data_IF_296430179650
#
_entry.id   IF_296430179650
#
_cell.length_a   1.000
_cell.length_b   1.000
_cell.length_c   1.000
_cell.angle_alpha   90.00
_cell.angle_beta   90.00
_cell.angle_gamma   90.00
#
_symmetry.space_group_name_H-M   'P 1'
#
loop_
_entity.id
_entity.type
_entity.pdbx_description
1 polymer ?
#
# COMPACT_ATOMS: atom_id res chain seq x y z
N UNK A 1 2.22 -9.46 7.85
CA UNK A 1 1.82 -8.26 9.00
C UNK A 1 3.46 -7.48 9.21
N UNK A 2 4.20 -7.76 9.39
CA UNK A 2 5.63 -6.90 9.55
C UNK A 2 5.89 -5.64 8.31
N UNK A 3 5.34 -5.97 7.16
CA UNK A 3 5.83 -5.28 5.85
C UNK A 3 4.07 -4.18 6.15
N UNK A 4 3.40 -4.77 6.56
CA UNK A 4 2.25 -3.46 6.73
C UNK A 4 2.48 -2.93 7.51
N UNK A 5 2.59 -3.22 8.76
CA UNK A 5 3.01 -2.26 9.90
C UNK A 5 3.92 -1.15 9.22
N UNK A 6 5.33 -1.80 8.38
CA UNK A 6 6.44 -0.78 8.18
C UNK A 6 5.77 0.61 7.08
N UNK A 7 5.11 -0.09 6.20
CA UNK A 7 4.20 0.61 5.31
C UNK A 7 3.09 2.13 5.57
N UNK A 8 2.51 1.24 7.40
CA UNK A 8 1.81 2.10 7.58
C UNK A 8 2.17 3.02 8.80
N UNK A 9 3.57 2.95 9.05
CA UNK A 9 4.45 3.60 9.80
C UNK A 9 5.51 4.86 8.92
N UNK A 10 5.60 4.47 8.04
CA UNK A 10 6.35 5.08 7.04
C UNK A 10 5.61 6.10 6.27
N UNK A 11 4.67 5.51 5.50
CA UNK A 11 3.76 6.10 4.74
C UNK A 11 3.23 7.41 4.77
N UNK A 12 3.09 7.44 5.98
CA UNK A 12 2.38 9.03 6.35
C UNK A 12 1.46 9.78 5.50
N UNK A 13 1.60 10.45 5.55
CA UNK A 13 0.65 11.44 5.19
C UNK A 13 0.04 10.95 2.88
N UNK A 14 1.03 10.40 2.41
CA UNK A 14 0.88 9.56 0.95
C UNK A 14 -0.12 8.54 1.24
N UNK A 15 -0.20 8.21 2.28
CA UNK A 15 -1.32 6.86 2.28
C UNK A 15 -2.64 7.08 1.59
N UNK A 16 -3.15 8.25 1.03
CA UNK A 16 -4.44 8.62 0.25
C UNK A 16 -4.14 8.35 -1.03
N UNK A 17 -2.75 9.13 -1.54
CA UNK A 17 -1.96 8.66 -3.10
C UNK A 17 -1.94 7.71 -3.48
N UNK A 18 -1.24 6.90 -2.08
CA UNK A 18 -1.25 5.02 -2.11
C UNK A 18 -2.33 4.20 -2.28
N UNK A 19 -3.86 4.57 -1.53
CA UNK A 19 -4.67 4.13 -1.75
C UNK A 19 -5.40 4.24 -3.24
N UNK A 20 -5.14 5.56 -4.11
CA UNK A 20 -5.32 6.02 -5.42
C UNK A 20 -4.75 5.00 -6.12
N UNK A 21 -3.56 4.98 -6.08
CA UNK A 21 -2.66 4.00 -6.96
C UNK A 21 -2.57 2.68 -6.48
N UNK A 22 -3.52 2.12 -5.55
CA UNK A 22 -3.75 0.79 -5.51
C UNK A 22 -5.63 0.93 -6.18
N UNK A 23 -6.07 1.55 -6.86
CA UNK A 23 -7.28 2.03 -7.07
C UNK A 23 -8.39 1.74 -6.17
N UNK A 24 -8.29 1.89 -4.85
CA UNK A 24 -8.65 1.30 -3.77
C UNK A 24 -9.57 2.75 -3.69
N UNK A 25 -10.97 2.83 -3.62
CA UNK A 25 -11.49 4.28 -3.90
C UNK A 25 -11.44 4.55 -2.37
N UNK A 26 -11.37 5.76 -1.97
CA UNK A 26 -11.14 6.80 -1.06
C UNK A 26 -12.30 6.32 0.03
N UNK A 27 -13.44 6.22 -0.45
CA UNK A 27 -14.99 6.40 -0.06
C UNK A 27 -15.17 5.42 0.81
N UNK A 28 -14.57 3.97 0.89
CA UNK A 28 -14.71 2.94 1.46
C UNK A 28 -13.66 2.81 2.67
N UNK A 29 -12.65 3.81 2.67
CA UNK A 29 -11.09 3.60 3.28
C UNK A 29 -11.42 4.89 4.12
N UNK A 30 -11.00 4.98 5.26
CA UNK A 30 -11.06 5.81 5.99
C UNK A 30 -9.42 5.94 7.13
N UNK A 31 -8.69 4.42 6.84
CA UNK A 31 -7.67 4.16 7.38
C UNK A 31 -6.76 3.34 6.48
N UNK A 32 -5.55 3.71 6.57
CA UNK A 32 -4.43 2.89 6.41
C UNK A 32 -4.46 1.22 6.20
N UNK A 33 -4.22 0.85 7.54
CA UNK A 33 -4.60 -0.72 7.79
C UNK A 33 -5.84 -1.01 7.20
N UNK A 34 -6.86 -0.51 6.95
CA UNK A 34 -7.83 -1.44 6.12
C UNK A 34 -7.38 -0.89 4.99
N UNK A 35 -6.88 0.17 4.10
CA UNK A 35 -6.18 -0.31 2.53
C UNK A 35 -5.42 -1.72 2.38
N UNK A 36 -4.76 -1.83 3.53
CA UNK A 36 -3.27 -2.70 3.44
C UNK A 36 -4.51 -3.96 3.96
N UNK A 37 -5.13 -4.44 4.05
CA UNK A 37 -5.50 -5.40 4.59
C UNK A 37 -6.87 -5.92 3.34
N UNK A 38 -7.81 -5.01 2.92
CA UNK A 38 -8.41 -4.35 1.61
C UNK A 38 -7.89 -5.53 0.35
N UNK A 39 -6.46 -4.84 0.48
CA UNK A 39 -6.17 -5.54 -0.79
C UNK A 39 -5.01 -6.79 -0.42
N UNK A 40 -4.71 -7.26 0.74
CA UNK A 40 -4.53 -8.64 0.85
C UNK A 40 -5.15 -9.40 0.27
N UNK A 41 -6.65 -8.93 0.92
CA UNK A 41 -7.75 -9.77 1.03
C UNK A 41 -8.48 -10.01 -1.15
N UNK A 42 -8.17 -8.95 -1.68
CA UNK A 42 -8.68 -8.70 -2.72
C UNK A 42 -7.90 -9.01 -4.19
N UNK A 43 -6.44 -9.37 -3.59
CA UNK A 43 -5.44 -9.46 -4.58
C UNK A 43 -5.24 -11.17 -4.54
N UNK A 44 -4.74 -11.48 -5.47
CA UNK A 44 -3.57 -12.89 -5.75
C UNK A 44 -2.78 -12.86 -4.87
N UNK A 45 -2.23 -13.89 -3.98
CA UNK A 45 -1.01 -14.09 -3.69
C UNK A 45 0.42 -13.95 -4.46
N UNK A 46 -0.07 -14.44 -5.70
CA UNK A 46 1.21 -14.13 -6.77
C UNK A 46 1.21 -12.50 -6.87
N UNK A 47 0.23 -11.49 -7.21
CA UNK A 47 0.54 -10.38 -7.70
C UNK A 47 0.69 -9.21 -6.69
N UNK A 48 -0.14 -9.19 -5.26
CA UNK A 48 -0.26 -8.80 -4.25
C UNK A 48 1.09 -7.40 -3.61
N UNK A 49 1.99 -8.26 -3.69
CA UNK A 49 3.49 -7.32 -3.69
C UNK A 49 3.65 -6.63 -4.34
N UNK A 50 3.77 -7.07 -5.98
CA UNK A 50 3.89 -6.32 -7.07
C UNK A 50 2.95 -5.18 -7.06
N UNK A 51 2.10 -5.55 -7.06
CA UNK A 51 1.18 -4.14 -7.22
C UNK A 51 1.56 -3.01 -6.05
N UNK A 52 1.94 -3.60 -4.51
CA UNK A 52 2.36 -2.37 -3.33
C UNK A 52 3.94 -1.83 -4.15
N UNK A 53 4.43 -2.71 -4.51
CA UNK A 53 5.87 -2.03 -4.99
C UNK A 53 5.62 -0.85 -5.94
N UNK A 54 4.42 -1.26 -6.53
CA UNK A 54 4.49 0.12 -8.31
C UNK A 54 3.43 0.97 -7.51
N UNK A 55 2.90 0.84 -6.38
CA UNK A 55 2.24 1.45 -5.93
C UNK A 55 2.75 2.55 -5.29
N UNK A 56 4.03 2.08 -4.53
CA UNK A 56 5.03 2.96 -3.54
C UNK A 56 6.04 3.57 -4.64
N UNK A 57 6.36 3.03 -5.82
CA UNK A 57 6.81 3.59 -6.95
C UNK A 57 5.95 4.77 -7.46
N UNK A 58 4.92 4.90 -8.02
CA UNK A 58 4.06 5.76 -7.99
C UNK A 58 3.44 7.29 -7.51
N UNK A 59 3.80 6.73 -6.52
CA UNK A 59 3.59 7.28 -5.46
C UNK A 59 5.38 8.33 -4.86
N UNK A 60 5.92 7.84 -5.55
CA UNK A 60 7.58 8.24 -4.97
C UNK A 60 8.07 7.80 -3.98
N UNK A 61 7.68 7.35 -3.11
CA UNK A 61 8.18 6.19 -1.78
C UNK A 61 8.85 5.45 -2.16
N UNK A 62 10.04 5.51 -3.16
CA UNK A 62 11.23 3.98 -3.35
C UNK A 62 11.74 4.37 -2.17
N UNK A 63 11.73 5.33 -1.21
CA UNK A 63 12.46 4.92 0.49
C UNK A 63 11.76 3.57 1.04
N UNK A 64 10.49 3.52 1.10
CA UNK A 64 9.79 2.41 1.47
C UNK A 64 10.00 0.91 0.43
N UNK A 65 10.06 1.44 -1.19
CA UNK A 65 10.01 0.04 -1.74
C UNK A 65 10.93 -0.51 -1.98
N UNK A 66 12.19 0.03 -1.48
CA UNK A 66 13.50 -0.93 -1.35
C UNK A 66 14.02 -1.21 0.16
N UNK A 67 13.06 -1.12 0.71
CA UNK A 67 13.36 -1.63 2.46
C UNK A 67 12.40 -3.18 2.17
N UNK A 68 11.55 -3.13 1.23
CA UNK A 68 10.54 -4.72 1.10
C UNK A 68 11.12 -5.20 -0.30
N UNK A 69 11.84 -5.00 -1.42
CA UNK A 69 12.79 -6.07 -2.33
C UNK A 69 13.82 -6.94 -1.75
#
# INVERSE_FOLDING_TARGET
>A
EQIFDYIAEEIGRSWRDFARALKIREGKIDDLQKVLHYHEMNSSQDVWATELLNALSKIRRNDIRLVME
#
